data_IF_604423761256
#
_entry.id   IF_604423761256
#
_cell.length_a   1.000
_cell.length_b   1.000
_cell.length_c   1.000
_cell.angle_alpha   90.00
_cell.angle_beta   90.00
_cell.angle_gamma   90.00
#
_symmetry.space_group_name_H-M   'P 1'
#
loop_
_entity.id
_entity.type
_entity.pdbx_description
1 polymer ?
#
# COMPACT_ATOMS: atom_id res chain seq x y z
N UNK A 1 -0.23 25.38 44.25
CA UNK A 1 0.59 26.23 44.40
C UNK A 1 -0.42 27.41 43.62
N UNK A 2 -0.41 28.65 44.28
CA UNK A 2 -1.67 29.96 44.36
C UNK A 2 -2.26 30.54 43.17
N UNK A 3 -3.35 30.68 43.01
CA UNK A 3 -3.87 31.29 42.23
C UNK A 3 -3.73 33.08 42.25
N UNK A 4 -3.03 33.67 42.02
CA UNK A 4 -2.54 34.88 41.33
C UNK A 4 -1.43 35.48 40.74
N UNK A 5 -1.80 35.65 39.15
CA UNK A 5 -1.34 35.88 38.11
C UNK A 5 -1.78 35.40 36.60
N UNK A 6 -2.48 36.29 36.10
CA UNK A 6 -2.27 36.66 34.95
C UNK A 6 -3.50 37.37 33.94
N UNK A 7 -3.37 38.55 34.49
CA UNK A 7 -4.05 39.83 33.78
C UNK A 7 -3.95 39.75 32.18
N UNK A 8 -5.40 39.69 31.53
CA UNK A 8 -5.24 39.84 30.20
C UNK A 8 -4.09 39.91 29.04
N UNK A 9 -3.80 38.85 28.20
CA UNK A 9 -3.40 39.02 27.06
C UNK A 9 -4.18 38.74 25.96
N UNK A 10 -5.31 39.23 25.85
CA UNK A 10 -6.08 39.38 24.44
C UNK A 10 -5.47 39.78 23.20
N UNK A 11 -4.60 38.57 22.52
CA UNK A 11 -3.82 38.96 21.10
C UNK A 11 -4.19 37.35 20.45
N UNK A 12 -5.59 37.18 19.97
CA UNK A 12 -5.50 36.18 18.84
C UNK A 12 -4.32 36.42 17.91
N UNK A 13 -3.47 34.91 17.76
CA UNK A 13 -2.58 35.43 16.49
C UNK A 13 -3.12 34.85 15.32
N UNK A 14 -4.13 35.70 15.14
CA UNK A 14 -4.16 34.98 13.52
C UNK A 14 -3.39 36.68 12.41
N UNK A 15 -2.38 36.63 12.68
CA UNK A 15 -1.85 37.34 11.57
C UNK A 15 -0.21 36.86 10.83
N UNK A 16 -0.37 36.20 10.11
CA UNK A 16 0.51 35.18 9.30
C UNK A 16 0.17 35.30 8.10
N UNK A 17 0.00 35.99 7.50
CA UNK A 17 -0.18 36.47 5.57
C UNK A 17 -0.79 37.62 5.79
N UNK A 18 0.09 39.00 5.68
CA UNK A 18 0.31 40.03 5.05
C UNK A 18 1.80 40.82 4.98
N UNK A 19 3.16 40.37 5.27
CA UNK A 19 3.91 40.35 4.88
C UNK A 19 4.93 40.74 4.10
N UNK A 20 4.09 40.36 2.96
CA UNK A 20 4.77 39.94 0.90
C UNK A 20 4.79 41.86 0.30
N UNK A 21 3.74 42.20 1.03
CA UNK A 21 3.74 44.47 0.29
C UNK A 21 4.03 45.18 1.32
N UNK A 22 4.90 45.57 1.73
CA UNK A 22 5.62 47.00 2.03
C UNK A 22 7.01 47.41 2.15
N UNK A 23 7.66 47.02 1.82
CA UNK A 23 9.34 47.40 1.75
C UNK A 23 8.80 48.86 1.20
N UNK A 24 9.46 50.26 2.47
CA UNK A 24 9.50 51.47 2.22
C UNK A 24 9.59 52.43 3.41
N UNK A 25 11.49 52.67 3.76
CA UNK A 25 11.21 53.82 4.07
C UNK A 25 11.63 54.04 5.74
N UNK A 26 13.01 54.02 6.20
CA UNK A 26 13.75 54.95 6.70
C UNK A 26 13.23 55.29 7.75
N UNK A 27 14.28 55.21 9.19
CA UNK A 27 14.64 56.41 9.77
C UNK A 27 13.76 57.36 11.35
N UNK A 28 13.55 57.59 12.28
CA UNK A 28 14.63 58.96 13.53
C UNK A 28 13.55 58.10 14.68
N UNK A 29 14.39 57.80 15.84
CA UNK A 29 14.22 58.71 16.84
C UNK A 29 14.78 59.88 17.49
N UNK A 30 14.07 60.27 18.21
CA UNK A 30 14.08 60.28 19.77
C UNK A 30 13.32 60.68 20.99
N UNK A 31 13.23 59.79 22.03
CA UNK A 31 13.10 60.23 23.13
C UNK A 31 12.19 60.95 23.71
N UNK A 32 12.14 61.17 25.71
CA UNK A 32 10.76 60.78 26.34
C UNK A 32 10.23 62.45 26.67
N UNK A 33 9.28 62.28 27.27
CA UNK A 33 8.41 63.05 28.53
C UNK A 33 6.88 63.28 28.97
N UNK A 34 6.50 63.22 29.29
CA UNK A 34 4.75 63.34 29.79
C UNK A 34 3.62 62.80 30.20
N UNK A 35 3.28 62.47 31.53
CA UNK A 35 2.23 61.98 31.71
C UNK A 35 1.10 63.32 31.59
N UNK A 36 0.00 62.55 30.56
CA UNK A 36 -1.21 63.55 30.80
C UNK A 36 -2.04 62.54 30.55
N UNK A 37 -3.18 62.45 31.24
CA UNK A 37 -4.27 61.13 31.53
C UNK A 37 -5.34 61.88 30.23
N UNK A 38 -5.25 61.44 28.92
CA UNK A 38 -6.81 61.61 27.96
C UNK A 38 -7.42 59.99 27.96
N UNK A 39 -8.65 60.46 28.93
CA UNK A 39 -9.74 59.21 28.38
C UNK A 39 -9.81 58.92 26.94
N UNK A 40 -9.24 58.32 26.31
CA UNK A 40 -9.47 57.44 25.02
C UNK A 40 -10.38 56.60 25.40
N UNK A 41 -11.54 57.50 24.59
CA UNK A 41 -13.01 56.28 24.25
C UNK A 41 -12.02 55.57 23.22
N UNK A 42 -11.97 54.26 23.90
CA UNK A 42 -11.38 53.43 22.85
C UNK A 42 -12.38 52.69 22.30
N UNK A 43 -13.04 53.45 20.57
CA UNK A 43 -13.66 52.72 19.61
C UNK A 43 -13.22 51.11 19.35
N UNK A 44 -14.42 50.62 20.72
CA UNK A 44 -14.04 48.64 20.01
C UNK A 44 -14.24 48.53 18.75
N UNK A 45 -13.34 48.17 18.23
CA UNK A 45 -13.69 47.45 16.34
C UNK A 45 -14.97 46.58 16.50
N UNK A 46 -15.96 46.51 15.51
CA UNK A 46 -17.45 46.13 15.79
C UNK A 46 -17.07 45.07 15.59
N UNK A 47 -17.65 44.09 16.69
CA UNK A 47 -17.72 42.35 16.97
C UNK A 47 -18.15 41.85 15.01
N UNK A 48 -17.53 40.68 15.39
CA UNK A 48 -17.73 39.72 13.80
C UNK A 48 -18.96 39.28 13.56
N UNK A 49 -19.25 38.75 15.03
CA UNK A 49 -20.03 37.96 15.56
C UNK A 49 -21.05 39.12 16.89
N UNK A 50 -21.96 39.11 16.70
CA UNK A 50 -22.86 39.85 17.61
C UNK A 50 -23.82 38.68 18.90
N UNK A 51 -23.72 37.89 18.35
CA UNK A 51 -24.14 36.43 19.34
C UNK A 51 -23.67 35.81 20.02
N UNK A 52 -24.20 35.41 21.46
CA UNK A 52 -23.17 34.86 22.41
C UNK A 52 -23.13 33.26 21.43
N UNK A 53 -21.82 32.83 21.82
CA UNK A 53 -21.49 31.54 21.23
C UNK A 53 -21.13 30.54 21.62
N UNK A 54 -21.36 29.15 21.59
CA UNK A 54 -21.25 28.48 22.38
C UNK A 54 -19.04 27.90 21.96
N UNK A 55 -18.71 27.50 23.08
CA UNK A 55 -16.73 27.37 23.31
C UNK A 55 -16.71 26.05 23.43
N UNK A 56 -16.39 25.20 22.62
CA UNK A 56 -15.42 24.10 22.96
C UNK A 56 -14.28 24.05 23.24
N UNK A 57 -13.31 23.00 24.13
CA UNK A 57 -12.00 23.30 23.87
C UNK A 57 -11.91 21.95 24.47
N UNK A 58 -10.68 21.06 23.96
CA UNK A 58 -10.03 20.15 24.79
C UNK A 58 -9.18 20.19 26.12
N UNK A 59 -9.33 19.40 26.88
CA UNK A 59 -8.54 19.83 28.06
C UNK A 59 -7.64 18.45 28.39
N UNK A 60 -6.48 18.87 29.04
CA UNK A 60 -5.54 17.54 29.63
C UNK A 60 -6.78 16.45 29.88
N UNK A 61 -5.58 15.02 30.07
CA UNK A 61 -6.47 14.03 30.46
C UNK A 61 -7.32 13.70 29.33
N UNK A 62 -8.11 13.98 28.34
CA UNK A 62 -8.92 13.76 27.86
C UNK A 62 -10.60 14.16 28.23
N UNK A 63 -10.05 15.41 28.76
CA UNK A 63 -11.22 16.14 28.74
C UNK A 63 -11.76 17.14 27.68
N UNK A 64 -13.35 17.55 27.79
CA UNK A 64 -13.73 17.71 26.56
C UNK A 64 -14.52 18.96 27.65
N UNK A 65 -14.47 20.12 27.49
CA UNK A 65 -14.81 21.71 27.98
C UNK A 65 -15.51 22.11 27.11
N UNK A 66 -16.99 22.36 27.38
CA UNK A 66 -17.90 23.37 26.68
C UNK A 66 -18.93 23.92 27.68
N UNK A 67 -18.66 25.18 27.03
CA UNK A 67 -19.21 26.59 27.24
C UNK A 67 -20.61 26.65 26.74
N UNK A 68 -21.31 26.82 27.28
CA UNK A 68 -22.88 27.07 26.77
C UNK A 68 -23.37 28.18 26.83
N UNK A 69 -23.87 28.86 25.56
CA UNK A 69 -24.06 30.49 25.99
C UNK A 69 -25.72 30.84 26.75
N UNK A 70 -25.65 32.01 27.76
CA UNK A 70 -26.80 31.92 28.36
C UNK A 70 -27.66 32.60 27.63
N UNK A 71 -28.79 31.94 27.52
CA UNK A 71 -30.09 32.14 26.51
C UNK A 71 -31.27 32.86 27.31
N UNK A 72 -30.84 33.34 28.39
CA UNK A 72 -31.69 34.02 29.28
C UNK A 72 -31.17 35.46 29.74
N UNK A 73 -31.94 36.51 30.08
CA UNK A 73 -31.79 37.35 31.10
C UNK A 73 -31.64 37.56 32.37
N UNK A 74 -31.99 36.54 33.03
CA UNK A 74 -32.21 35.98 34.45
C UNK A 74 -31.18 35.05 34.84
N UNK A 75 -30.14 34.51 34.37
CA UNK A 75 -29.44 33.71 34.87
C UNK A 75 -27.93 34.40 33.55
N UNK A 76 -27.01 35.26 34.53
CA UNK A 76 -25.51 35.62 33.91
C UNK A 76 -24.86 35.15 33.69
N UNK A 77 -25.17 33.98 34.26
CA UNK A 77 -23.94 32.30 34.38
C UNK A 77 -23.98 31.51 33.08
N UNK A 78 -23.24 31.61 32.31
CA UNK A 78 -23.05 30.91 31.75
C UNK A 78 -22.37 29.14 31.62
N UNK A 79 -22.96 28.28 31.49
CA UNK A 79 -22.95 26.77 31.96
C UNK A 79 -22.09 25.84 31.39
N UNK A 80 -20.53 26.05 32.60
CA UNK A 80 -19.46 25.16 31.95
C UNK A 80 -19.67 23.86 32.33
N UNK A 81 -19.54 22.57 31.06
CA UNK A 81 -19.61 21.17 30.90
C UNK A 81 -18.20 20.50 30.88
N UNK A 82 -17.78 20.47 32.12
CA UNK A 82 -16.48 19.11 31.57
C UNK A 82 -17.00 17.34 31.43
N UNK A 83 -16.78 17.51 30.29
CA UNK A 83 -17.01 15.38 29.79
C UNK A 83 -15.67 15.18 29.55
N UNK A 84 -16.06 13.37 29.91
CA UNK A 84 -14.61 12.94 29.61
C UNK A 84 -14.73 12.41 27.88
N UNK A 85 -13.58 12.20 27.69
CA UNK A 85 -13.57 12.16 25.88
C UNK A 85 -14.01 10.07 25.83
N UNK A 86 -13.58 9.66 27.20
CA UNK A 86 -13.27 8.20 27.15
C UNK A 86 -14.88 7.61 27.02
N UNK A 87 -15.75 8.40 27.88
CA UNK A 87 -17.19 8.08 28.13
C UNK A 87 -17.44 8.21 26.82
N UNK A 88 -17.20 9.98 26.22
CA UNK A 88 -17.99 10.21 24.88
C UNK A 88 -17.86 8.90 23.72
N UNK A 89 -16.38 8.64 23.70
CA UNK A 89 -15.89 7.55 22.43
C UNK A 89 -15.78 5.96 23.05
N UNK A 90 -16.68 5.96 23.81
CA UNK A 90 -16.43 4.49 24.53
C UNK A 90 -17.20 3.37 23.46
N UNK A 91 -18.31 3.88 23.15
CA UNK A 91 -19.37 3.37 21.98
C UNK A 91 -18.78 3.06 20.56
N UNK A 92 -17.58 3.98 20.36
CA UNK A 92 -17.49 4.12 19.00
C UNK A 92 -16.25 2.45 18.45
N UNK A 93 -16.33 2.38 16.88
CA UNK A 93 -15.58 0.82 16.76
C UNK A 93 -14.02 1.26 16.69
N UNK A 94 -13.76 2.74 16.47
CA UNK A 94 -12.23 3.25 16.67
C UNK A 94 -11.54 2.63 17.73
N UNK A 95 -12.39 3.07 18.79
CA UNK A 95 -12.20 3.29 19.91
C UNK A 95 -12.08 1.91 20.88
N UNK A 96 -12.67 0.31 20.27
CA UNK A 96 -12.88 -0.72 20.61
C UNK A 96 -11.29 -1.43 19.59
N UNK A 97 -11.38 -0.84 18.92
CA UNK A 97 -10.04 -1.13 17.99
C UNK A 97 -8.49 -0.45 18.77
N UNK A 98 -8.36 0.33 19.01
CA UNK A 98 -7.18 0.55 20.01
C UNK A 98 -7.18 0.30 21.45
N UNK A 99 -8.48 -0.06 21.72
CA UNK A 99 -8.16 -1.15 23.23
C UNK A 99 -7.62 -2.26 22.81
N UNK A 100 -7.97 -3.11 21.70
CA UNK A 100 -8.35 -4.41 21.52
C UNK A 100 -6.28 -4.17 20.68
N UNK A 101 -5.92 -3.44 20.24
CA UNK A 101 -4.30 -3.56 20.00
C UNK A 101 -3.62 -3.48 21.16
N UNK A 102 -2.66 -4.69 20.70
CA UNK A 102 -1.41 -4.99 21.87
C UNK A 102 -0.76 -4.36 21.87
N UNK A 103 -1.11 -2.49 22.29
CA UNK A 103 -0.40 -2.28 23.00
C UNK A 103 0.95 -1.85 22.00
N UNK A 104 1.85 -0.85 22.45
CA UNK A 104 3.44 -0.48 21.62
C UNK A 104 4.23 -1.87 21.56
N UNK A 105 4.42 -2.40 19.49
CA UNK A 105 4.55 -3.38 19.85
C UNK A 105 6.32 -3.59 20.37
N UNK A 106 6.67 -2.67 20.79
CA UNK A 106 8.32 -2.92 21.45
C UNK A 106 8.37 -2.91 22.85
N UNK A 107 7.39 -3.19 23.73
CA UNK A 107 6.99 -3.23 24.81
C UNK A 107 8.07 -4.84 25.31
N UNK A 108 8.31 -4.27 26.29
CA UNK A 108 9.33 -5.74 26.52
C UNK A 108 8.77 -6.79 27.20
N UNK A 109 7.59 -7.10 27.49
CA UNK A 109 6.10 -7.54 28.13
C UNK A 109 5.24 -8.55 27.35
N UNK A 110 5.53 -7.80 25.96
CA UNK A 110 4.78 -7.96 24.76
C UNK A 110 5.80 -9.29 23.61
N UNK A 111 5.01 -10.19 24.40
CA UNK A 111 5.38 -11.78 23.06
C UNK A 111 5.01 -11.60 21.72
N UNK A 112 5.67 -12.26 20.97
CA UNK A 112 5.73 -12.54 19.72
C UNK A 112 4.39 -13.49 19.46
N UNK A 113 4.23 -14.04 20.07
CA UNK A 113 3.00 -14.95 19.79
C UNK A 113 2.00 -14.05 19.85
N UNK A 114 1.55 -13.12 21.24
CA UNK A 114 0.59 -12.42 20.95
C UNK A 114 0.41 -11.38 19.76
N UNK A 115 1.37 -10.95 19.13
CA UNK A 115 1.44 -9.85 18.38
C UNK A 115 0.65 -10.69 17.01
N UNK A 116 1.44 -12.10 17.05
CA UNK A 116 0.54 -12.78 15.85
C UNK A 116 -0.66 -13.45 15.97
N UNK A 117 -0.91 -13.58 17.05
CA UNK A 117 -2.20 -13.84 17.38
C UNK A 117 -3.20 -12.90 17.05
N UNK A 118 -2.92 -11.56 17.06
CA UNK A 118 -3.98 -10.56 16.76
C UNK A 118 -3.89 -10.14 15.83
N UNK A 119 -2.68 -10.02 14.55
CA UNK A 119 -2.07 -10.21 13.18
C UNK A 119 -3.35 -11.20 12.60
N UNK A 120 -3.46 -12.58 12.88
CA UNK A 120 -4.10 -13.52 12.31
C UNK A 120 -5.90 -13.21 12.84
N UNK A 121 -6.23 -12.75 13.70
CA UNK A 121 -7.43 -12.14 13.95
C UNK A 121 -7.95 -11.01 13.40
N UNK A 122 -6.89 -10.29 12.90
CA UNK A 122 -7.01 -9.21 11.88
C UNK A 122 -7.25 -9.76 10.53
N UNK A 123 -6.59 -11.10 10.22
CA UNK A 123 -6.69 -11.02 8.82
C UNK A 123 -7.84 -11.91 8.56
N UNK A 124 -8.59 -12.94 9.12
CA UNK A 124 -10.06 -13.29 9.65
C UNK A 124 -10.46 -12.25 9.54
N UNK A 125 -10.22 -11.01 10.25
CA UNK A 125 -11.42 -10.45 9.69
C UNK A 125 -11.89 -9.33 8.67
N UNK A 126 -10.82 -9.09 7.88
CA UNK A 126 -10.13 -8.66 6.67
C UNK A 126 -11.29 -9.57 5.86
N UNK A 127 -11.39 -10.48 6.09
CA UNK A 127 -12.04 -11.42 5.07
C UNK A 127 -13.48 -11.51 5.42
N UNK A 128 -13.99 -10.91 6.69
CA UNK A 128 -15.31 -11.15 6.71
C UNK A 128 -15.94 -9.73 7.06
N UNK A 129 -15.09 -8.62 6.51
CA UNK A 129 -15.39 -7.24 6.02
C UNK A 129 -15.99 -7.50 4.67
N UNK A 130 -17.22 -6.85 4.63
CA UNK A 130 -18.25 -6.87 3.38
C UNK A 130 -18.05 -5.65 2.84
N UNK A 131 -17.40 -4.46 3.62
CA UNK A 131 -17.34 -3.17 2.90
C UNK A 131 -15.86 -3.01 2.50
N UNK A 132 -14.76 -3.64 2.29
CA UNK A 132 -13.65 -4.11 1.64
C UNK A 132 -13.63 -4.08 0.30
N UNK A 133 -13.53 -3.65 -0.55
CA UNK A 133 -13.02 -4.06 -1.75
C UNK A 133 -12.37 -5.30 -2.26
N UNK A 134 -11.05 -5.18 -1.48
CA UNK A 134 -10.16 -6.32 -1.80
C UNK A 134 -9.98 -7.27 -0.32
N UNK A 135 -10.60 -7.55 -0.44
CA UNK A 135 -10.87 -8.64 1.23
C UNK A 135 -9.51 -9.31 0.94
N UNK A 136 -9.74 -9.92 -0.17
CA UNK A 136 -8.36 -11.02 0.20
C UNK A 136 -6.77 -10.78 -0.31
N UNK A 137 -7.16 -9.53 -0.43
CA UNK A 137 -5.03 -9.12 -0.68
C UNK A 137 -5.12 -8.42 1.06
N UNK A 138 -6.30 -7.67 1.28
CA UNK A 138 -6.25 -7.13 2.28
C UNK A 138 -5.70 -7.96 3.73
N UNK A 139 -6.48 -9.34 3.84
CA UNK A 139 -5.75 -10.69 4.30
C UNK A 139 -4.48 -10.79 4.36
N UNK A 140 -4.65 -11.22 2.93
CA UNK A 140 -2.94 -11.64 2.36
C UNK A 140 -1.67 -10.50 2.75
N UNK A 141 -1.91 -9.26 3.23
CA UNK A 141 -0.96 -7.87 3.88
C UNK A 141 -1.25 -8.71 4.98
N UNK A 142 -1.98 -9.47 6.18
CA UNK A 142 -2.07 -9.43 7.30
C UNK A 142 -0.92 -10.72 7.57
N UNK A 143 -1.09 -11.69 6.73
CA UNK A 143 -0.30 -12.82 6.14
C UNK A 143 0.68 -12.51 5.82
N UNK A 144 1.24 -11.77 5.27
CA UNK A 144 2.82 -11.75 5.06
C UNK A 144 3.12 -10.86 6.33
N UNK A 145 2.76 -9.90 6.91
CA UNK A 145 3.19 -9.44 8.50
C UNK A 145 3.49 -10.62 9.16
N UNK A 146 2.77 -11.66 8.99
CA UNK A 146 2.68 -12.83 10.25
C UNK A 146 4.15 -13.39 9.63
N UNK A 147 3.98 -13.97 8.17
CA UNK A 147 5.14 -14.24 7.89
C UNK A 147 6.72 -13.82 8.30
N UNK A 148 6.64 -12.35 8.00
CA UNK A 148 7.70 -11.42 8.64
C UNK A 148 8.24 -11.86 10.05
N UNK A 149 7.07 -11.70 10.82
CA UNK A 149 6.98 -11.51 12.25
C UNK A 149 7.46 -13.05 12.32
N UNK A 150 7.14 -14.43 11.99
CA UNK A 150 7.86 -15.37 12.19
C UNK A 150 9.26 -15.81 12.09
N UNK A 151 9.53 -15.47 10.72
CA UNK A 151 10.92 -15.05 10.15
C UNK A 151 12.25 -14.42 10.67
N UNK A 152 11.52 -13.13 11.73
CA UNK A 152 12.46 -12.14 12.45
C UNK A 152 13.07 -11.12 11.26
N UNK A 153 11.90 -11.04 10.01
CA UNK A 153 12.15 -10.13 9.13
C UNK A 153 13.08 -10.91 7.73
N UNK A 154 13.71 -11.84 7.99
CA UNK A 154 14.52 -12.62 7.18
C UNK A 154 13.83 -13.78 6.23
N UNK A 155 13.15 -13.14 5.40
CA UNK A 155 12.32 -14.04 4.35
C UNK A 155 12.86 -14.13 2.86
N UNK A 156 12.78 -14.93 2.42
CA UNK A 156 12.83 -15.52 1.29
C UNK A 156 11.76 -15.12 -0.02
N UNK A 157 12.00 -14.95 -1.18
CA UNK A 157 11.12 -14.89 -2.03
C UNK A 157 10.43 -15.86 -2.20
N UNK A 158 10.72 -17.01 -2.02
CA UNK A 158 9.80 -18.54 -2.41
C UNK A 158 9.03 -18.70 -1.39
N UNK A 159 9.35 -18.03 0.42
CA UNK A 159 8.25 -18.29 1.09
C UNK A 159 6.85 -17.11 0.86
N UNK A 160 7.26 -16.09 0.22
CA UNK A 160 6.49 -15.34 -0.28
C UNK A 160 5.28 -15.76 -1.69
N UNK A 161 5.91 -16.28 -2.09
CA UNK A 161 5.60 -17.01 -3.26
C UNK A 161 4.38 -17.90 -2.75
N UNK A 162 4.80 -19.12 -2.20
CA UNK A 162 3.92 -19.65 -1.33
C UNK A 162 2.72 -19.20 -0.88
N UNK A 163 2.83 -18.47 0.01
CA UNK A 163 1.59 -17.53 0.17
C UNK A 163 1.03 -17.08 -0.63
N UNK A 164 1.24 -16.05 -1.42
CA UNK A 164 0.50 -15.87 -2.78
C UNK A 164 -0.28 -16.68 -3.23
N UNK A 165 0.09 -18.10 -3.18
CA UNK A 165 -0.42 -18.92 -4.08
C UNK A 165 -1.69 -19.82 -3.16
N UNK A 166 -1.19 -19.75 -1.78
CA UNK A 166 -2.40 -20.57 -1.01
C UNK A 166 -3.84 -20.37 -1.33
N UNK A 167 -4.01 -19.19 -1.60
CA UNK A 167 -5.57 -19.48 -2.15
C UNK A 167 -6.03 -19.25 -3.24
N UNK A 168 -4.92 -19.95 -3.92
CA UNK A 168 -5.96 -20.48 -5.58
C UNK A 168 -5.34 -21.52 -5.82
N UNK A 169 -5.56 -22.56 -4.70
CA UNK A 169 -5.49 -24.39 -4.52
C UNK A 169 -7.24 -24.27 -4.97
N UNK A 170 -7.58 -24.80 -5.76
CA UNK A 170 -9.18 -25.12 -6.09
C UNK A 170 -9.11 -26.04 -4.88
N UNK A 171 -10.31 -25.89 -3.70
CA UNK A 171 -10.60 -26.72 -2.89
C UNK A 171 -10.26 -28.37 -3.03
N UNK A 172 -9.44 -29.06 -2.35
CA UNK A 172 -9.54 -30.82 -1.85
C UNK A 172 -8.69 -31.72 -2.57
N UNK A 173 -7.68 -30.98 -3.51
CA UNK A 173 -6.40 -31.90 -3.90
C UNK A 173 -5.74 -32.64 -3.02
N UNK A 174 -5.27 -33.78 -2.61
CA UNK A 174 -4.50 -33.94 -2.10
C UNK A 174 -3.19 -33.60 -2.28
N UNK A 175 -1.89 -33.16 -0.95
CA UNK A 175 -0.74 -32.40 -0.88
C UNK A 175 0.34 -33.58 -2.06
N UNK A 176 0.27 -32.85 -3.21
CA UNK A 176 1.04 -33.61 -4.31
C UNK A 176 2.60 -33.35 -3.57
N UNK A 177 3.28 -34.58 -3.26
CA UNK A 177 4.18 -35.22 -2.52
C UNK A 177 5.14 -33.90 -3.55
N UNK A 178 5.45 -32.75 -2.56
CA UNK A 178 6.85 -32.29 -2.80
C UNK A 178 7.52 -33.25 -3.33
N UNK A 179 8.82 -33.28 -5.10
CA UNK A 179 9.11 -34.34 -5.15
C UNK A 179 10.81 -33.85 -4.95
N UNK A 180 10.84 -34.10 -3.43
CA UNK A 180 12.10 -34.26 -2.51
C UNK A 180 13.27 -34.83 -3.43
N UNK A 181 13.97 -33.85 -3.91
CA UNK A 181 15.08 -34.56 -4.99
C UNK A 181 15.05 -35.64 -6.10
N UNK A 182 15.81 -35.48 -6.96
CA UNK A 182 15.75 -36.19 -8.09
C UNK A 182 16.82 -37.48 -7.10
N UNK A 183 16.59 -38.65 -7.09
CA UNK A 183 16.99 -39.72 -6.70
C UNK A 183 17.45 -40.36 -7.79
N UNK A 184 18.79 -40.41 -7.91
CA UNK A 184 19.37 -41.19 -9.65
C UNK A 184 19.36 -42.55 -9.35
N UNK A 185 19.15 -43.08 -8.17
CA UNK A 185 19.06 -44.47 -7.69
C UNK A 185 17.42 -45.40 -8.63
N UNK A 186 17.66 -45.48 -9.96
CA UNK A 186 16.60 -46.17 -10.22
C UNK A 186 16.99 -47.85 -11.58
N UNK A 187 17.73 -48.41 -10.86
CA UNK A 187 18.17 -49.43 -12.22
C UNK A 187 16.58 -50.39 -12.77
N UNK A 188 16.88 -49.93 -13.77
CA UNK A 188 15.86 -51.55 -14.54
C UNK A 188 14.23 -51.51 -14.31
N UNK A 189 13.65 -50.64 -15.36
CA UNK A 189 12.71 -50.95 -16.58
C UNK A 189 12.16 -49.64 -17.42
N UNK A 190 13.08 -49.06 -18.45
CA UNK A 190 12.51 -49.15 -19.37
C UNK A 190 13.30 -48.81 -20.76
N UNK A 191 14.14 -49.74 -21.02
CA UNK A 191 14.32 -49.37 -22.69
C UNK A 191 13.78 -48.84 -23.90
N UNK A 192 13.46 -48.02 -23.66
CA UNK A 192 12.99 -47.16 -24.60
C UNK A 192 12.86 -45.92 -24.81
N UNK A 193 14.17 -45.02 -25.57
CA UNK A 193 14.63 -43.90 -25.90
C UNK A 193 13.26 -42.93 -26.20
N UNK A 194 13.03 -41.53 -25.45
CA UNK A 194 11.86 -40.85 -25.05
C UNK A 194 11.55 -40.55 -26.69
N UNK A 195 10.42 -41.51 -26.88
CA UNK A 195 9.95 -41.28 -28.12
C UNK A 195 9.14 -39.83 -28.21
N UNK A 196 9.57 -38.83 -29.24
CA UNK A 196 8.82 -37.29 -29.47
C UNK A 196 9.04 -36.72 -28.27
N UNK A 197 10.37 -35.66 -28.82
CA UNK A 197 10.11 -34.04 -27.64
C UNK A 197 8.82 -34.44 -27.75
N UNK A 198 8.01 -33.90 -27.36
CA UNK A 198 7.06 -32.96 -26.80
C UNK A 198 6.88 -31.74 -25.88
N UNK A 199 6.61 -31.00 -27.15
CA UNK A 199 6.43 -29.38 -27.02
C UNK A 199 5.83 -29.28 -25.36
N UNK A 200 6.71 -29.50 -23.92
CA UNK A 200 5.60 -29.22 -22.77
C UNK A 200 5.37 -28.04 -22.11
N UNK A 201 6.30 -27.02 -23.05
CA UNK A 201 5.94 -25.93 -22.42
C UNK A 201 4.92 -24.67 -23.42
N UNK A 202 4.77 -24.90 -24.31
CA UNK A 202 3.62 -24.17 -25.16
C UNK A 202 2.42 -25.00 -25.07
N UNK A 203 1.76 -25.74 -24.63
CA UNK A 203 0.93 -26.55 -24.23
C UNK A 203 -0.23 -27.00 -25.62
N UNK A 204 0.40 -26.89 -26.42
CA UNK A 204 -0.35 -27.44 -27.99
C UNK A 204 -0.18 -29.04 -27.70
N UNK A 205 -0.93 -29.68 -27.01
CA UNK A 205 -1.34 -30.72 -27.29
C UNK A 205 -1.97 -30.62 -28.96
N UNK A 206 -1.69 -30.78 -29.85
CA UNK A 206 -2.10 -30.69 -31.13
C UNK A 206 -0.89 -31.91 -31.21
N UNK A 207 -1.63 -33.01 -31.76
CA UNK A 207 -1.18 -34.12 -32.87
C UNK A 207 -0.11 -33.30 -33.69
N UNK A 208 1.14 -33.55 -33.59
CA UNK A 208 2.54 -33.47 -34.80
C UNK A 208 1.60 -34.10 -35.89
N UNK A 209 1.18 -33.90 -36.74
CA UNK A 209 1.11 -34.40 -38.23
C UNK A 209 2.53 -34.04 -38.48
N UNK A 210 3.11 -35.34 -38.59
CA UNK A 210 4.43 -35.88 -38.69
C UNK A 210 5.00 -35.49 -39.75
N UNK A 211 4.11 -35.09 -41.26
CA UNK A 211 4.70 -34.52 -42.27
C UNK A 211 5.06 -33.15 -42.38
N UNK A 212 4.32 -32.27 -41.57
CA UNK A 212 4.45 -30.43 -41.57
C UNK A 212 6.22 -30.78 -40.86
N UNK A 213 6.48 -31.18 -39.64
CA UNK A 213 7.50 -30.82 -39.01
C UNK A 213 8.74 -31.48 -39.92
N UNK A 214 8.41 -32.74 -40.47
CA UNK A 214 9.05 -33.43 -40.97
C UNK A 214 10.04 -32.54 -41.96
N UNK A 215 9.13 -31.90 -42.88
CA UNK A 215 9.23 -30.63 -43.93
C UNK A 215 10.01 -29.90 -43.39
N UNK A 216 9.55 -28.84 -42.81
CA UNK A 216 10.42 -27.86 -41.61
C UNK A 216 11.88 -28.47 -41.57
N UNK A 217 12.24 -30.06 -40.91
CA UNK A 217 13.29 -30.06 -40.60
C UNK A 217 14.15 -30.39 -42.03
N UNK A 218 13.30 -30.53 -42.95
CA UNK A 218 14.60 -31.55 -44.13
C UNK A 218 14.67 -29.72 -44.95
N UNK A 219 13.78 -28.73 -45.50
CA UNK A 219 14.25 -27.66 -45.76
C UNK A 219 15.20 -26.69 -44.76
N UNK A 220 14.58 -27.03 -43.50
CA UNK A 220 16.11 -27.05 -42.48
C UNK A 220 17.38 -27.16 -42.63
N UNK A 221 17.64 -28.48 -42.85
CA UNK A 221 18.54 -29.63 -43.04
C UNK A 221 19.44 -28.64 -44.65
N UNK A 222 18.74 -28.99 -45.46
CA UNK A 222 18.86 -28.21 -46.63
C UNK A 222 19.62 -27.13 -46.64
N UNK A 223 19.07 -25.81 -45.94
CA UNK A 223 19.66 -24.48 -46.32
C UNK A 223 20.91 -24.88 -45.38
N UNK A 224 20.95 -25.61 -44.61
CA UNK A 224 21.93 -25.87 -43.24
C UNK A 224 23.29 -26.48 -44.48
N UNK A 225 22.94 -26.61 -45.25
CA UNK A 225 24.04 -27.80 -46.08
C UNK A 225 24.71 -26.76 -47.51
N UNK A 226 23.62 -25.61 -47.77
CA UNK A 226 23.82 -24.15 -48.64
C UNK A 226 24.69 -23.35 -47.78
N UNK A 227 24.66 -23.56 -46.14
CA UNK A 227 25.63 -22.37 -45.38
C UNK A 227 24.35 -21.13 -45.08
N UNK A 228 23.06 -21.43 -45.59
CA UNK A 228 22.83 -20.18 -45.43
C UNK A 228 21.86 -20.15 -43.81
N UNK A 229 22.46 -19.85 -43.06
CA UNK A 229 22.11 -19.68 -41.45
C UNK A 229 20.80 -19.59 -41.51
N UNK A 230 21.07 -17.91 -41.81
CA UNK A 230 19.86 -17.10 -40.97
C UNK A 230 18.57 -17.39 -42.02
N UNK A 231 18.58 -18.09 -43.03
CA UNK A 231 17.03 -18.51 -43.70
C UNK A 231 16.35 -19.60 -43.34
N UNK A 232 17.77 -20.85 -42.53
CA UNK A 232 17.35 -21.75 -42.14
C UNK A 232 16.76 -21.44 -40.74
N UNK A 233 17.04 -20.35 -40.01
CA UNK A 233 16.58 -20.01 -38.63
C UNK A 233 15.08 -19.12 -38.83
N UNK A 234 14.74 -18.69 -40.20
CA UNK A 234 13.54 -18.38 -39.77
C UNK A 234 12.76 -19.35 -40.63
N UNK A 235 13.28 -20.68 -41.25
CA UNK A 235 12.26 -21.76 -41.34
C UNK A 235 12.39 -22.46 -40.40
N UNK A 236 13.43 -22.38 -39.35
CA UNK A 236 13.22 -23.54 -38.26
C UNK A 236 11.93 -22.85 -37.61
N UNK A 237 12.07 -21.25 -37.06
CA UNK A 237 10.99 -20.64 -36.32
C UNK A 237 9.88 -20.36 -36.76
N UNK A 238 9.61 -20.67 -38.56
CA UNK A 238 8.06 -20.84 -38.94
C UNK A 238 7.56 -22.43 -38.80
N UNK A 239 8.00 -23.16 -38.96
CA UNK A 239 8.04 -24.84 -39.01
C UNK A 239 7.92 -25.13 -36.97
N UNK A 240 8.14 -24.13 -36.27
CA UNK A 240 7.68 -24.43 -34.82
C UNK A 240 9.26 -25.38 -34.25
N UNK A 241 10.05 -25.67 -34.99
CA UNK A 241 11.40 -26.13 -34.66
C UNK A 241 12.36 -25.39 -33.56
N UNK A 242 11.40 -25.45 -32.52
CA UNK A 242 12.23 -24.17 -31.50
C UNK A 242 13.46 -24.95 -30.46
N UNK A 243 13.31 -25.69 -30.52
CA UNK A 243 14.79 -26.69 -30.24
C UNK A 243 15.47 -25.86 -30.91
N UNK A 244 15.75 -26.33 -32.29
CA UNK A 244 16.84 -26.28 -33.51
C UNK A 244 17.01 -25.05 -33.62
N UNK A 245 16.17 -23.58 -33.31
CA UNK A 245 16.13 -22.62 -33.82
C UNK A 245 16.88 -21.39 -32.69
N UNK A 246 16.43 -22.33 -31.12
CA UNK A 246 17.37 -21.90 -29.83
C UNK A 246 18.90 -22.33 -30.39
N UNK A 247 19.26 -23.69 -30.17
CA UNK A 247 20.51 -23.90 -30.09
C UNK A 247 21.51 -23.07 -31.76
N UNK A 248 21.03 -23.01 -33.13
CA UNK A 248 21.55 -22.06 -33.33
C UNK A 248 21.54 -20.50 -33.58
N UNK A 249 20.81 -20.17 -33.03
CA UNK A 249 20.43 -18.82 -32.47
C UNK A 249 21.37 -18.47 -31.41
N UNK A 250 21.51 -19.41 -30.85
CA UNK A 250 23.00 -19.21 -29.34
C UNK A 250 24.09 -19.39 -30.04
N UNK A 251 24.22 -19.78 -31.47
CA UNK A 251 25.82 -20.15 -31.98
C UNK A 251 25.95 -19.09 -33.04
N UNK A 252 24.80 -17.82 -33.34
CA UNK A 252 24.83 -17.01 -34.10
C UNK A 252 25.38 -15.61 -33.47
N UNK A 253 24.46 -14.48 -33.71
CA UNK A 253 25.31 -13.37 -33.05
C UNK A 253 23.81 -13.19 -31.75
N UNK A 254 24.47 -12.15 -31.02
CA UNK A 254 22.96 -11.90 -29.39
C UNK A 254 21.86 -11.86 -30.25
N UNK A 255 21.74 -10.67 -31.39
CA UNK A 255 20.24 -10.00 -32.04
C UNK A 255 19.65 -11.03 -32.52
N UNK A 256 20.24 -12.13 -33.26
CA UNK A 256 19.47 -13.53 -33.43
C UNK A 256 19.22 -14.73 -32.42
N UNK A 257 19.84 -14.28 -31.64
CA UNK A 257 19.01 -15.53 -30.39
C UNK A 257 17.83 -14.52 -29.37
N UNK A 258 18.51 -13.54 -29.20
CA UNK A 258 17.00 -12.16 -28.72
C UNK A 258 15.79 -12.13 -29.67
N UNK A 259 16.41 -12.01 -31.11
CA UNK A 259 14.95 -12.54 -31.65
C UNK A 259 14.01 -13.78 -31.67
N UNK A 260 14.76 -14.55 -31.90
CA UNK A 260 13.68 -16.15 -31.36
C UNK A 260 13.56 -16.52 -30.40
N UNK A 261 14.54 -16.07 -29.01
CA UNK A 261 13.57 -16.05 -27.96
C UNK A 261 12.45 -15.36 -27.81
N UNK A 262 12.29 -14.06 -27.83
CA UNK A 262 11.00 -12.91 -28.27
C UNK A 262 10.01 -13.50 -29.25
N UNK A 263 10.35 -14.44 -30.15
CA UNK A 263 8.72 -15.27 -31.26
C UNK A 263 8.64 -16.10 -30.15
N UNK A 264 9.64 -17.31 -29.57
CA UNK A 264 9.20 -18.67 -28.77
C UNK A 264 8.29 -17.94 -27.51
N UNK A 265 8.95 -17.39 -26.53
CA UNK A 265 8.39 -16.76 -25.49
C UNK A 265 6.58 -15.75 -26.03
N UNK A 266 7.18 -15.32 -27.25
CA UNK A 266 5.85 -14.41 -27.55
C UNK A 266 4.47 -15.50 -27.92
N UNK A 267 4.91 -17.06 -28.37
CA UNK A 267 3.86 -17.62 -27.98
C UNK A 267 3.11 -18.43 -27.41
N UNK A 268 3.39 -17.85 -25.94
CA UNK A 268 2.72 -18.31 -24.83
C UNK A 268 1.51 -16.80 -24.55
N UNK A 269 0.58 -17.30 -23.79
CA UNK A 269 -0.21 -16.15 -23.05
C UNK A 269 0.56 -15.06 -22.33
N UNK A 270 -0.29 -13.52 -22.53
CA UNK A 270 0.71 -12.30 -21.93
C UNK A 270 -0.05 -12.86 -20.10
N UNK A 271 -0.98 -13.13 -20.40
CA UNK A 271 -1.09 -13.51 -18.78
C UNK A 271 -0.34 -14.83 -18.30
N UNK A 272 -0.12 -15.57 -18.94
CA UNK A 272 0.90 -17.02 -18.22
C UNK A 272 2.27 -16.20 -17.29
N UNK A 273 2.31 -17.08 -15.94
CA UNK A 273 3.84 -16.57 -15.25
C UNK A 273 4.46 -17.03 -15.86
N UNK A 274 4.73 -17.89 -17.03
CA UNK A 274 5.69 -18.51 -17.65
C UNK A 274 6.59 -17.30 -18.75
N UNK A 275 5.64 -16.53 -18.98
CA UNK A 275 5.96 -15.48 -19.95
C UNK A 275 6.45 -13.97 -19.10
N UNK A 276 6.20 -14.10 -17.84
CA UNK A 276 6.82 -13.52 -17.21
C UNK A 276 8.25 -13.93 -16.68
N UNK A 277 8.15 -14.71 -16.45
CA UNK A 277 9.86 -15.51 -16.11
C UNK A 277 10.96 -15.19 -17.04
N UNK A 278 10.09 -15.63 -18.35
CA UNK A 278 11.26 -15.46 -19.52
C UNK A 278 11.64 -13.61 -19.80
N UNK A 279 10.84 -13.25 -19.59
CA UNK A 279 10.92 -11.56 -19.81
C UNK A 279 11.42 -10.84 -18.59
N UNK A 280 11.74 -11.94 -17.38
CA UNK A 280 13.02 -11.65 -16.27
C UNK A 280 14.45 -11.86 -16.24
N UNK A 281 14.47 -13.58 -16.88
CA UNK A 281 15.43 -13.92 -17.56
C UNK A 281 16.39 -13.30 -18.51
N UNK A 282 15.47 -12.43 -19.72
CA UNK A 282 15.60 -11.96 -20.40
C UNK A 282 16.26 -10.81 -19.83
N UNK A 283 16.37 -10.23 -18.90
CA UNK A 283 16.96 -8.83 -18.03
C UNK A 283 15.78 -7.87 -18.73
N UNK A 284 14.92 -8.12 -18.74
CA UNK A 284 13.43 -6.92 -19.13
C UNK A 284 12.18 -6.99 -17.81
N UNK A 285 11.92 -5.76 -17.51
CA UNK A 285 10.66 -5.51 -16.97
C UNK A 285 9.34 -6.20 -17.14
N UNK A 286 8.92 -7.39 -16.83
CA UNK A 286 7.44 -8.01 -17.09
C UNK A 286 6.67 -7.08 -17.82
N UNK A 287 6.05 -7.19 -18.85
CA UNK A 287 4.51 -6.07 -19.31
C UNK A 287 3.36 -6.37 -18.44
N UNK A 288 3.37 -7.60 -17.81
CA UNK A 288 2.55 -7.32 -16.82
C UNK A 288 2.82 -6.33 -15.61
N UNK A 289 4.38 -6.23 -15.16
CA UNK A 289 4.30 -5.42 -14.31
C UNK A 289 3.45 -3.85 -14.46
N UNK A 290 3.28 -3.53 -15.63
CA UNK A 290 2.95 -1.99 -15.94
C UNK A 290 0.97 -2.31 -16.68
N UNK A 291 0.73 -3.68 -16.26
CA UNK A 291 -0.78 -4.02 -17.36
C UNK A 291 -1.65 -4.37 -15.82
N UNK A 292 -0.98 -5.23 -15.34
CA UNK A 292 -1.50 -6.23 -14.36
C UNK A 292 -3.14 -5.90 -13.26
N UNK A 293 -3.75 -6.69 -13.74
CA UNK A 293 -5.27 -6.80 -13.17
C UNK A 293 -5.94 -5.74 -14.04
N UNK A 294 -5.97 -6.04 -15.32
CA UNK A 294 -6.89 -6.02 -16.37
C UNK A 294 -7.47 -7.26 -16.82
N UNK A 295 -8.57 -7.11 -17.16
CA UNK A 295 -9.52 -8.58 -17.57
C UNK A 295 -8.46 -9.54 -18.67
N UNK A 296 -7.53 -8.50 -19.77
CA UNK A 296 -6.77 -9.40 -20.33
C UNK A 296 -5.12 -9.75 -19.46
N UNK A 297 -4.64 -9.47 -18.51
CA UNK A 297 -3.51 -9.87 -17.50
C UNK A 297 -4.19 -10.63 -16.69
N UNK A 298 -4.98 -11.06 -16.11
CA UNK A 298 -5.52 -11.60 -14.85
C UNK A 298 -5.19 -11.27 -13.45
N UNK A 299 -5.20 -12.24 -13.01
CA UNK A 299 -4.40 -12.37 -11.66
C UNK A 299 -3.08 -11.97 -11.19
N UNK A 300 -2.96 -10.90 -10.22
CA UNK A 300 -1.52 -10.36 -10.23
C UNK A 300 -0.44 -11.57 -9.28
N UNK A 301 -1.02 -12.26 -8.31
CA UNK A 301 -0.17 -13.08 -7.04
C UNK A 301 0.35 -13.96 -8.16
N UNK A 302 -0.24 -14.92 -9.30
CA UNK A 302 1.11 -15.87 -9.94
C UNK A 302 2.28 -14.79 -10.67
N UNK A 303 1.84 -13.81 -11.23
CA UNK A 303 2.59 -13.19 -11.74
C UNK A 303 3.46 -12.69 -10.71
N UNK A 304 3.54 -12.31 -9.41
CA UNK A 304 4.19 -11.78 -8.32
C UNK A 304 5.12 -12.93 -7.58
N UNK A 305 4.49 -13.86 -7.55
CA UNK A 305 5.00 -15.06 -7.28
C UNK A 305 6.42 -15.54 -7.88
N UNK A 306 5.97 -15.72 -9.00
CA UNK A 306 7.23 -16.20 -10.02
C UNK A 306 8.58 -15.05 -9.80
N UNK A 307 8.04 -13.47 -9.86
CA UNK A 307 9.12 -12.62 -9.69
C UNK A 307 9.94 -12.70 -8.67
N UNK A 308 9.59 -13.36 -7.52
CA UNK A 308 9.99 -13.45 -5.73
C UNK A 308 10.41 -14.57 -6.03
N UNK A 309 10.11 -16.00 -6.42
CA UNK A 309 10.35 -17.27 -6.49
C UNK A 309 11.78 -17.52 -7.51
N UNK A 310 11.61 -16.44 -8.28
CA UNK A 310 13.21 -16.95 -9.26
C UNK A 310 14.13 -15.93 -9.07
N UNK A 311 15.18 -16.09 -8.29
CA UNK A 311 16.07 -15.24 -7.78
C UNK A 311 17.40 -15.15 -9.45
N UNK A 312 17.40 -15.97 -10.33
CA UNK A 312 18.10 -15.74 -11.50
C UNK A 312 18.08 -14.28 -11.93
N UNK A 313 19.09 -13.64 -12.55
CA UNK A 313 18.91 -12.51 -13.14
C UNK A 313 18.90 -11.34 -12.36
N UNK A 314 19.16 -10.01 -12.96
CA UNK A 314 19.71 -8.95 -11.99
C UNK A 314 18.34 -8.43 -11.03
N UNK A 315 19.07 -8.36 -9.89
CA UNK A 315 18.07 -8.02 -8.67
C UNK A 315 17.65 -6.81 -9.08
N UNK A 316 18.39 -5.38 -9.82
CA UNK A 316 17.64 -4.10 -9.90
C UNK A 316 16.34 -4.13 -11.17
N UNK A 317 16.41 -5.22 -11.85
CA UNK A 317 15.50 -5.25 -13.12
C UNK A 317 14.13 -5.72 -12.04
N UNK A 318 14.35 -7.18 -11.32
CA UNK A 318 13.30 -7.37 -10.41
C UNK A 318 12.77 -6.28 -9.58
N UNK A 319 13.37 -5.86 -8.39
CA UNK A 319 12.81 -4.67 -7.55
C UNK A 319 12.08 -3.56 -8.68
N UNK A 320 12.74 -3.45 -9.33
CA UNK A 320 11.61 -2.27 -10.34
C UNK A 320 10.55 -2.92 -11.11
N UNK A 321 10.60 -4.40 -11.28
CA UNK A 321 9.49 -5.04 -11.81
C UNK A 321 8.36 -5.15 -10.63
N UNK A 322 8.52 -5.66 -9.10
CA UNK A 322 7.48 -5.49 -8.23
C UNK A 322 7.41 -4.48 -8.07
N UNK A 323 8.47 -3.23 -7.74
CA UNK A 323 7.33 -2.03 -7.97
C UNK A 323 6.82 -1.20 -8.78
N UNK A 324 7.08 -1.23 -9.49
CA UNK A 324 6.53 -1.27 -11.14
C UNK A 324 4.91 -1.29 -10.90
N UNK A 325 4.69 -3.23 -10.54
CA UNK A 325 3.55 -3.90 -10.23
C UNK A 325 3.01 -3.27 -9.13
N UNK A 326 3.55 -2.58 -8.25
CA UNK A 326 3.01 -2.08 -6.82
C UNK A 326 2.32 -0.49 -7.65
N UNK A 327 2.71 -0.11 -8.63
CA UNK A 327 2.83 1.27 -8.96
C UNK A 327 1.70 1.63 -9.69
N UNK A 328 1.22 0.15 -10.58
CA UNK A 328 0.13 -0.58 -11.43
C UNK A 328 -1.45 -0.45 -10.51
N UNK A 329 -0.76 -0.84 -9.67
CA UNK A 329 -1.94 -1.58 -8.44
C UNK A 329 -2.33 -0.58 -7.69
N UNK A 330 -1.90 0.63 -7.37
CA UNK A 330 -2.08 1.29 -6.45
C UNK A 330 -2.73 2.47 -7.39
N UNK A 331 -2.45 2.69 -8.24
CA UNK A 331 -3.38 3.36 -9.48
C UNK A 331 -4.64 3.01 -10.07
N UNK A 332 -5.14 1.62 -9.65
CA UNK A 332 -6.24 1.25 -9.58
C UNK A 332 -6.98 1.18 -8.13
N UNK A 333 -6.22 1.90 -7.11
CA UNK A 333 -6.94 1.92 -5.74
C UNK A 333 -7.15 0.61 -5.19
N UNK A 334 -6.32 -0.72 -5.87
CA UNK A 334 -5.82 -1.71 -4.90
C UNK A 334 -5.07 -1.67 -4.08
N UNK A 335 -4.97 -1.14 -3.25
CA UNK A 335 -4.19 -0.45 -1.91
C UNK A 335 -3.26 -1.61 -1.49
N UNK A 336 -4.02 -2.36 -0.98
CA UNK A 336 -3.86 -3.75 -0.11
C UNK A 336 -2.56 -4.91 -1.26
N UNK A 337 -2.93 -4.69 -2.39
CA UNK A 337 -2.30 -5.15 -3.38
C UNK A 337 -0.35 -5.00 -3.42
N UNK A 338 -1.06 -3.83 -3.52
CA UNK A 338 0.14 -2.80 -3.81
C UNK A 338 1.60 -2.67 -2.54
N UNK A 339 0.39 -2.33 -1.63
CA UNK A 339 1.44 -2.86 -0.35
C UNK A 339 2.38 -4.11 0.02
N UNK A 340 1.37 -5.10 -0.76
CA UNK A 340 2.08 -6.69 -0.72
C UNK A 340 3.01 -6.61 -1.55
N UNK A 341 3.42 -5.72 -2.59
CA UNK A 341 4.10 -5.81 -3.58
C UNK A 341 5.46 -4.57 -3.09
N UNK A 342 4.83 -3.64 -2.54
CA UNK A 342 5.89 -2.52 -1.69
C UNK A 342 7.03 -3.30 -0.67
N UNK A 343 6.08 -3.99 -0.02
CA UNK A 343 6.63 -5.06 1.59
C UNK A 343 7.99 -6.27 0.77
N UNK A 344 7.35 -6.90 -0.33
CA UNK A 344 8.08 -7.62 -1.26
C UNK A 344 9.59 -7.40 -1.98
N UNK A 345 9.43 -6.09 -2.39
CA UNK A 345 10.15 -5.11 -2.34
C UNK A 345 11.15 -4.50 -2.16
N UNK A 346 10.62 -4.77 -0.04
CA UNK A 346 11.63 -4.25 0.67
C UNK A 346 12.01 -2.08 0.57
N UNK A 347 10.43 -2.00 0.06
CA UNK A 347 10.47 -0.55 -0.01
C UNK A 347 10.21 0.34 1.37
N UNK A 348 11.14 1.37 1.62
CA UNK A 348 11.11 2.39 2.99
C UNK A 348 9.59 2.87 3.31
N UNK A 349 8.98 2.82 4.78
CA UNK A 349 8.01 3.72 5.33
C UNK A 349 8.74 5.27 4.57
N UNK A 350 7.65 6.13 4.36
CA UNK A 350 8.31 7.47 4.34
C UNK A 350 7.35 8.36 5.04
N UNK A 351 7.25 9.49 4.85
CA UNK A 351 6.89 10.94 5.75
C UNK A 351 5.25 11.53 5.63
N UNK A 352 4.66 11.65 6.26
CA UNK A 352 3.42 12.60 5.20
C UNK A 352 3.72 13.53 5.67
N UNK A 353 2.86 14.56 4.36
CA UNK A 353 1.92 14.19 3.18
C UNK A 353 2.55 13.60 1.96
N UNK A 354 4.07 13.76 1.87
CA UNK A 354 4.68 13.47 0.52
C UNK A 354 4.09 12.37 -0.09
N UNK A 355 3.54 12.62 -1.28
CA UNK A 355 2.63 12.23 -2.84
C UNK A 355 3.72 11.10 -2.68
N UNK A 356 5.35 11.34 -3.11
CA UNK A 356 6.23 10.67 -3.67
C UNK A 356 6.47 9.15 -2.79
N UNK A 357 5.86 9.11 -1.67
CA UNK A 357 6.57 8.25 -0.85
C UNK A 357 5.40 6.79 -1.29
N UNK A 358 5.82 5.45 -0.88
CA UNK A 358 4.98 4.00 -1.72
C UNK A 358 4.44 3.84 -0.62
N UNK A 359 4.81 3.91 0.82
CA UNK A 359 4.40 3.20 1.87
C UNK A 359 4.48 4.14 3.46
N UNK A 360 3.58 4.51 3.72
CA UNK A 360 3.65 5.25 5.04
C UNK A 360 2.83 4.71 5.90
N UNK A 361 1.96 4.49 5.86
CA UNK A 361 0.59 3.84 6.68
C UNK A 361 -0.03 1.97 6.14
N UNK A 362 0.55 0.92 6.05
CA UNK A 362 0.34 -0.14 5.79
C UNK A 362 -1.55 -0.52 5.63
N UNK A 363 -1.96 -0.30 4.47
CA UNK A 363 -3.50 -0.98 4.10
C UNK A 363 -4.05 0.96 3.73
N UNK A 364 -3.23 1.45 4.03
CA UNK A 364 -4.00 3.36 3.52
C UNK A 364 -3.37 3.79 2.50
N UNK A 365 -4.24 4.21 1.64
CA UNK A 365 -3.58 5.36 0.33
C UNK A 365 -3.17 6.91 1.09
N UNK A 366 -2.33 7.12 1.21
CA UNK A 366 -2.11 8.84 1.69
C UNK A 366 -1.65 9.85 0.42
N UNK A 367 -1.95 9.48 -1.03
CA UNK A 367 -2.34 9.70 -2.19
C UNK A 367 -3.31 10.14 -2.63
N UNK A 368 -4.68 9.79 -1.72
CA UNK A 368 -5.82 10.48 -1.93
C UNK A 368 -5.81 11.43 -0.41
N UNK A 369 -6.39 12.78 -0.42
CA UNK A 369 -6.60 14.00 0.89
C UNK A 369 -7.31 12.89 1.35
N UNK A 370 -8.46 12.02 0.97
CA UNK A 370 -9.39 11.65 2.33
C UNK A 370 -9.32 10.70 3.47
N UNK A 371 -7.94 9.85 3.66
CA UNK A 371 -7.81 8.40 3.89
C UNK A 371 -7.73 8.91 5.46
N UNK A 372 -6.85 10.64 5.83
CA UNK A 372 -6.46 10.87 7.13
C UNK A 372 -7.47 11.68 7.69
N UNK A 373 -8.32 11.58 6.99
CA UNK A 373 -9.56 12.91 7.05
C UNK A 373 -10.20 12.05 7.09
N UNK A 374 -10.66 11.12 6.98
CA UNK A 374 -11.68 10.22 7.13
C UNK A 374 -12.13 9.29 8.78
N UNK A 375 -11.14 9.02 8.94
CA UNK A 375 -10.93 9.12 10.53
C UNK A 375 -11.56 10.10 11.56
N UNK A 376 -10.43 11.38 11.22
CA UNK A 376 -10.81 13.30 12.02
C UNK A 376 -12.15 13.08 11.74
N UNK A 377 -12.88 13.15 10.48
CA UNK A 377 -14.21 13.66 10.67
C UNK A 377 -14.99 12.51 11.09
N UNK A 378 -14.80 11.24 11.18
CA UNK A 378 -15.80 10.81 12.57
C UNK A 378 -16.21 10.59 13.77
N UNK A 379 -14.11 10.53 14.17
CA UNK A 379 -14.56 11.62 15.76
C UNK A 379 -15.41 12.65 15.74
N UNK A 380 -14.67 13.56 14.90
CA UNK A 380 -15.68 15.08 14.72
C UNK A 380 -17.34 14.83 15.14
N UNK A 381 -17.57 14.09 14.20
CA UNK A 381 -19.25 13.82 13.92
C UNK A 381 -19.90 13.20 14.90
N UNK A 382 -18.99 12.26 15.58
CA UNK A 382 -19.56 11.50 16.38
C UNK A 382 -19.65 12.31 18.11
N UNK A 383 -18.60 13.19 18.05
CA UNK A 383 -18.48 13.97 19.52
C UNK A 383 -19.93 14.72 19.18
N UNK A 384 -19.90 15.44 17.56
CA UNK A 384 -21.40 16.49 17.55
C UNK A 384 -22.32 15.12 17.55
N UNK A 385 -22.81 14.71 17.63
CA UNK A 385 -23.58 13.49 17.73
C UNK A 385 -24.13 13.40 19.27
N UNK A 386 -23.03 13.20 19.96
CA UNK A 386 -23.38 12.39 21.11
C UNK A 386 -23.50 14.05 22.49
N UNK A 387 -22.30 14.89 21.97
CA UNK A 387 -22.26 15.98 22.65
C UNK A 387 -23.97 16.67 22.87
N UNK A 388 -23.98 17.13 21.35
CA UNK A 388 -25.01 18.00 21.14
C UNK A 388 -26.75 17.45 20.63
N UNK A 389 -26.87 16.84 20.79
CA UNK A 389 -28.09 15.62 20.86
C UNK A 389 -28.28 15.45 22.20
N UNK A 390 -27.63 15.19 23.26
CA UNK A 390 -28.07 15.75 24.70
C UNK A 390 -29.25 16.57 25.90
N UNK A 391 -29.45 17.05 25.04
CA UNK A 391 -30.00 18.47 25.16
C UNK A 391 -31.40 18.54 23.85
N UNK A 392 -31.70 17.89 23.48
CA UNK A 392 -32.90 18.24 22.59
C UNK A 392 -33.17 18.96 20.95
N UNK A 393 -32.23 19.63 20.87
CA UNK A 393 -32.40 20.50 19.56
C UNK A 393 -31.59 19.69 18.47
N UNK A 394 -32.09 19.57 17.12
CA UNK A 394 -31.21 19.29 16.09
C UNK A 394 -30.89 20.56 15.34
N UNK A 395 -28.88 20.42 16.08
CA UNK A 395 -28.62 21.52 15.35
C UNK A 395 -28.20 21.05 13.67
N UNK A 396 -28.55 21.27 12.92
CA UNK A 396 -28.59 21.58 11.48
C UNK A 396 -26.94 22.26 11.19
N UNK A 397 -26.18 21.36 11.16
CA UNK A 397 -24.57 21.93 10.68
C UNK A 397 -24.58 21.91 9.05
N UNK A 398 -25.05 23.46 8.63
CA UNK A 398 -24.25 23.35 7.20
C UNK A 398 -22.92 23.61 7.36
N UNK A 399 -22.81 22.76 5.90
CA UNK A 399 -21.30 22.45 5.72
C UNK A 399 -20.31 23.47 6.14
N UNK A 400 -20.39 24.74 6.47
CA UNK A 400 -19.25 26.07 6.12
C UNK A 400 -19.00 26.81 7.24
N UNK A 401 -17.76 26.84 7.95
CA UNK A 401 -17.10 27.64 8.70
C UNK A 401 -16.56 26.91 10.00
N UNK A 402 -16.43 25.43 10.92
CA UNK A 402 -15.52 24.93 11.15
C UNK A 402 -13.78 25.03 10.62
N UNK A 403 -13.57 26.23 10.74
CA UNK A 403 -12.08 26.57 10.69
C UNK A 403 -11.61 25.88 12.32
N UNK A 404 -11.64 24.67 12.24
CA UNK A 404 -10.76 24.28 13.55
C UNK A 404 -9.21 24.57 12.83
N UNK A 405 -8.62 25.11 14.52
CA UNK A 405 -7.05 25.78 14.43
C UNK A 405 -6.30 24.17 14.50
N UNK A 406 -5.69 24.40 13.26
CA UNK A 406 -4.55 22.72 13.73
C UNK A 406 -3.37 22.61 13.77
N UNK A 407 -3.03 22.18 15.14
CA UNK A 407 -1.56 21.54 15.06
C UNK A 407 -1.09 20.35 14.99
N UNK A 408 0.53 19.89 14.94
CA UNK A 408 0.38 19.37 14.34
C UNK A 408 0.71 17.88 15.53
N UNK A 409 0.48 17.05 15.97
CA UNK A 409 0.65 15.71 16.81
C UNK A 409 0.78 14.34 15.23
N UNK A 410 1.49 14.37 14.81
CA UNK A 410 2.32 13.49 13.78
C UNK A 410 2.48 11.98 14.52
N UNK A 411 2.22 12.03 15.72
CA UNK A 411 3.84 10.71 16.39
C UNK A 411 2.76 9.63 16.37
N UNK A 412 1.26 9.43 16.37
CA UNK A 412 0.67 7.75 17.18
C UNK A 412 0.83 6.69 16.33
N UNK A 413 0.87 7.36 14.97
CA UNK A 413 0.53 6.48 13.25
C UNK A 413 1.72 5.90 12.76
N UNK A 414 2.91 6.11 13.45
CA UNK A 414 4.02 5.89 13.04
C UNK A 414 4.68 4.25 13.58
N UNK A 415 3.78 3.84 14.73
CA UNK A 415 4.22 3.30 15.62
C UNK A 415 4.39 1.47 14.56
N UNK A 416 2.92 1.79 13.44
CA UNK A 416 3.04 0.50 13.26
C UNK A 416 3.84 -0.13 12.09
N UNK A 417 4.52 0.62 11.67
CA UNK A 417 5.08 0.97 10.15
C UNK A 417 6.47 -0.02 10.94
N UNK A 418 7.10 0.94 12.06
CA UNK A 418 8.59 0.74 12.43
C UNK A 418 8.71 -0.56 13.20
N UNK A 419 7.65 -1.11 13.98
CA UNK A 419 7.39 -1.63 15.13
C UNK A 419 7.40 -3.40 14.07
N UNK A 420 6.87 -3.93 12.98
CA UNK A 420 7.24 -4.91 12.41
C UNK A 420 8.30 -5.37 11.79
N UNK A 421 9.21 -4.44 11.28
CA UNK A 421 10.62 -4.22 10.99
C UNK A 421 11.94 -4.41 11.80
N UNK A 422 11.76 -3.87 12.95
CA UNK A 422 12.70 -4.14 13.87
C UNK A 422 12.44 -5.59 15.09
N UNK A 423 11.56 -6.32 14.65
CA UNK A 423 11.48 -7.99 15.86
C UNK A 423 11.84 -8.55 14.61
#
# INVERSE_FOLDING_TARGET
GTLESSKNSGLSSSSCELSQYMNGAEHSEPQPAGEQAELVHRASAPLKYSIPHAVVSFGPAGQLIRVSPALSMQENTSRLEIHSLEVILNETQEQHEMRNFPGPLAREDLHKVDAIEFAQQRAEACLRDEKLLDRSSAALLWNLLILLCRQNGQIVGSDIAELLMQGSRPDGGPESNTPTLIDFDEDAAADAPPRRGDDLLTGSASSFGSDGSEKALRSYTRLLLAGRKKEALEEAMAGGLWGHALFLASKMDNRSYTTVLNRFTGQLTASDPLQTLFQLLSGRVPAVATCCGNEKWGDWKPHLAVMLSNEAGDPAVRQKAVTTMGDTLASRGLVHAAHVCYTAAGAPFGVFPSKAERLVLLGSSHSENASFMHFRFRIVSHIGSNVFHRNGRNFNTTSESTKTCFFPHQRFMFSLGLGLAYL
#
